data_IF_547299038527
#
_entry.id   IF_547299038527
#
_cell.length_a   1.000
_cell.length_b   1.000
_cell.length_c   1.000
_cell.angle_alpha   90.00
_cell.angle_beta   90.00
_cell.angle_gamma   90.00
#
_symmetry.space_group_name_H-M   'P 1'
#
loop_
_entity.id
_entity.type
_entity.pdbx_description
1 polymer ?
#
# COMPACT_ATOMS: atom_id res chain seq x y z
N UNK A 1 12.81 -3.53 4.23
CA UNK A 1 11.86 -4.01 3.59
C UNK A 1 11.78 -4.20 2.14
N UNK A 2 11.00 -5.19 1.35
CA UNK A 2 11.06 -5.62 0.44
C UNK A 2 9.83 -5.13 -0.68
N UNK A 3 9.83 -4.45 -1.36
CA UNK A 3 9.57 -3.58 -2.10
C UNK A 3 8.67 -4.27 -3.56
N UNK A 4 7.35 -4.02 -2.68
CA UNK A 4 6.01 -5.16 -4.44
C UNK A 4 6.59 -4.35 -5.28
N UNK A 5 6.81 -2.90 -5.86
CA UNK A 5 6.86 -2.44 -7.25
C UNK A 5 8.09 -3.58 -7.87
N UNK A 6 9.09 -3.18 -7.19
CA UNK A 6 10.56 -3.86 -7.60
C UNK A 6 10.30 -5.38 -8.08
N UNK A 7 9.36 -6.15 -7.40
CA UNK A 7 9.27 -7.41 -7.51
C UNK A 7 8.74 -7.52 -8.55
N UNK A 8 7.40 -6.95 -9.05
CA UNK A 8 6.45 -6.73 -10.50
C UNK A 8 7.84 -6.08 -11.30
N UNK A 9 8.83 -5.30 -11.32
CA UNK A 9 9.19 -4.76 -12.47
C UNK A 9 10.68 -5.96 -12.76
N UNK A 10 10.49 -6.71 -11.74
CA UNK A 10 11.38 -7.93 -11.63
C UNK A 10 11.12 -9.59 -12.13
N UNK A 11 10.03 -9.75 -11.70
CA UNK A 11 9.13 -10.57 -12.22
C UNK A 11 8.38 -11.12 -13.48
N UNK A 12 7.89 -9.60 -13.66
CA UNK A 12 6.97 -9.61 -15.25
C UNK A 12 7.38 -8.88 -15.87
N UNK A 13 7.05 -8.96 -17.61
CA UNK A 13 7.25 -7.65 -18.96
C UNK A 13 6.22 -7.05 -18.81
N UNK A 14 5.30 -7.37 -18.50
CA UNK A 14 4.05 -6.62 -18.73
C UNK A 14 3.33 -6.08 -17.28
N UNK A 15 3.20 -5.09 -16.73
CA UNK A 15 3.15 -3.84 -15.29
C UNK A 15 1.78 -4.04 -15.40
N UNK A 16 1.06 -3.79 -16.75
CA UNK A 16 -0.01 -3.45 -17.02
C UNK A 16 -1.57 -4.09 -16.57
N UNK A 17 -1.44 -5.04 -15.85
CA UNK A 17 -2.26 -6.25 -15.43
C UNK A 17 -2.02 -6.78 -14.19
N UNK A 18 -2.40 -7.56 -13.56
CA UNK A 18 -2.26 -8.62 -12.47
C UNK A 18 -1.42 -9.32 -12.53
N UNK A 19 -0.62 -9.78 -11.85
CA UNK A 19 0.53 -10.80 -12.36
C UNK A 19 -0.31 -12.41 -12.10
N UNK A 20 0.21 -13.00 -13.17
CA UNK A 20 -0.22 -15.01 -13.07
C UNK A 20 0.51 -15.53 -12.08
N UNK A 21 -0.02 -16.89 -11.81
CA UNK A 21 0.56 -17.60 -11.29
C UNK A 21 2.47 -17.78 -11.01
N UNK A 22 2.61 -17.93 -12.43
CA UNK A 22 4.48 -17.89 -12.35
C UNK A 22 4.93 -16.93 -11.66
N UNK A 23 4.24 -15.78 -12.07
CA UNK A 23 4.79 -14.57 -11.91
C UNK A 23 4.85 -13.93 -10.26
N UNK A 24 3.49 -14.68 -9.59
CA UNK A 24 3.31 -14.57 -7.92
C UNK A 24 4.75 -15.66 -7.62
N UNK A 25 4.84 -16.53 -8.02
CA UNK A 25 5.61 -17.96 -7.37
C UNK A 25 6.99 -17.12 -7.09
N UNK A 26 7.68 -16.39 -8.37
CA UNK A 26 8.47 -15.97 -8.82
C UNK A 26 8.83 -14.87 -7.47
N UNK A 27 8.25 -13.90 -7.42
CA UNK A 27 7.63 -12.83 -6.04
C UNK A 27 7.59 -13.66 -5.09
N UNK A 28 7.20 -14.61 -4.35
CA UNK A 28 7.35 -15.03 -3.35
C UNK A 28 8.73 -15.70 -3.50
N UNK A 29 9.27 -16.44 -4.15
CA UNK A 29 10.59 -16.89 -3.93
C UNK A 29 11.84 -15.60 -3.78
N UNK A 30 11.43 -14.81 -4.46
CA UNK A 30 12.26 -13.43 -4.00
C UNK A 30 12.31 -12.88 -2.77
N UNK A 31 10.61 -12.72 -2.35
CA UNK A 31 10.04 -12.44 -0.65
C UNK A 31 11.28 -13.37 0.54
N UNK A 32 10.66 -14.64 0.02
CA UNK A 32 11.90 -15.59 0.78
C UNK A 32 13.13 -15.51 0.88
N UNK A 33 14.12 -15.11 0.14
CA UNK A 33 15.21 -14.87 -0.14
C UNK A 33 15.30 -13.26 0.43
N UNK A 34 14.98 -12.08 0.53
CA UNK A 34 14.79 -11.52 1.08
C UNK A 34 14.61 -11.12 2.70
N UNK A 35 13.70 -12.42 2.87
CA UNK A 35 13.50 -11.90 4.26
C UNK A 35 14.72 -12.70 5.69
N UNK A 36 14.95 -14.44 4.41
CA UNK A 36 16.35 -14.89 4.36
C UNK A 36 17.77 -13.48 4.63
N UNK A 37 17.84 -13.23 4.00
CA UNK A 37 18.66 -11.96 4.38
C UNK A 37 18.55 -10.82 5.21
N UNK A 38 17.50 -11.03 5.99
CA UNK A 38 17.32 -10.18 6.91
C UNK A 38 16.38 -8.63 6.81
N UNK A 39 15.49 -8.93 5.53
CA UNK A 39 14.21 -7.99 5.34
C UNK A 39 13.45 -7.88 6.45
N UNK A 40 12.65 -7.26 7.39
CA UNK A 40 11.31 -7.42 7.97
C UNK A 40 10.06 -6.73 7.74
N UNK A 41 10.16 -7.28 6.38
CA UNK A 41 8.57 -7.44 5.74
C UNK A 41 8.25 -7.23 4.28
N UNK A 42 7.18 -6.43 4.02
CA UNK A 42 6.96 -6.54 2.64
C UNK A 42 6.28 -5.17 2.68
N UNK A 43 6.64 -3.95 1.43
CA UNK A 43 6.08 -2.75 1.23
C UNK A 43 4.99 -2.54 0.05
N UNK A 44 4.13 -1.86 0.06
CA UNK A 44 3.40 -1.69 -1.32
C UNK A 44 3.26 -0.07 -1.45
N UNK A 45 3.42 0.14 -3.25
CA UNK A 45 2.55 1.66 -3.13
C UNK A 45 1.32 1.56 -4.64
N UNK A 46 0.68 0.63 -3.76
CA UNK A 46 -0.42 0.77 -5.14
C UNK A 46 -1.22 1.89 -5.37
N UNK A 47 -0.60 3.26 -5.46
CA UNK A 47 -1.50 4.00 -6.46
C UNK A 47 0.02 4.40 -7.03
N UNK A 48 0.83 3.88 -7.20
CA UNK A 48 1.95 4.60 -8.42
C UNK A 48 1.85 2.65 -9.38
N UNK A 49 2.50 3.51 -10.77
CA UNK A 49 3.36 2.16 -11.82
C UNK A 49 4.46 1.85 -10.79
N UNK A 50 4.38 0.57 -10.87
CA UNK A 50 4.63 -0.46 -11.66
C UNK A 50 3.19 -1.54 -10.85
N UNK A 51 2.90 -0.93 -9.57
CA UNK A 51 1.93 -1.70 -8.96
C UNK A 51 0.47 -1.55 -8.75
N UNK A 52 -0.12 -0.33 -9.44
CA UNK A 52 -1.57 0.19 -9.74
C UNK A 52 -2.41 -1.26 -10.33
N UNK A 53 -1.82 -1.58 -11.12
CA UNK A 53 -2.86 -2.96 -11.46
C UNK A 53 -2.93 -4.28 -10.72
N UNK A 54 -2.41 -4.42 -9.31
CA UNK A 54 -1.95 -5.63 -8.57
C UNK A 54 -3.54 -5.57 -7.69
N UNK A 55 -3.88 -6.84 -7.84
CA UNK A 55 -4.91 -6.91 -6.98
C UNK A 55 -4.33 -7.48 -5.62
N UNK A 56 -5.62 -6.39 -4.85
CA UNK A 56 -5.27 -7.46 -3.40
C UNK A 56 -5.01 -9.07 -2.88
N UNK A 57 -5.42 -9.39 -3.48
CA UNK A 57 -5.43 -10.93 -3.74
C UNK A 57 -3.76 -10.89 -4.26
N UNK A 58 -3.22 -10.71 -5.26
CA UNK A 58 -1.82 -10.54 -5.76
C UNK A 58 -1.03 -10.37 -4.41
N UNK A 59 -1.51 -9.75 -3.92
CA UNK A 59 -0.45 -8.80 -2.21
C UNK A 59 -0.25 -10.04 -1.44
N UNK A 60 -1.68 -10.44 -1.56
CA UNK A 60 -1.97 -11.44 -0.02
C UNK A 60 -1.19 -12.24 -1.08
N UNK A 61 -1.13 -13.14 -2.07
CA UNK A 61 -0.04 -14.31 -2.14
C UNK A 61 0.99 -13.77 -2.45
N UNK A 62 1.65 -12.94 -2.92
CA UNK A 62 3.19 -12.70 -2.84
C UNK A 62 3.89 -12.51 -1.22
N UNK A 63 2.33 -11.82 -0.48
CA UNK A 63 3.19 -11.93 1.12
C UNK A 63 2.96 -13.06 1.91
N UNK A 64 2.63 -14.44 1.21
CA UNK A 64 2.73 -15.30 1.86
C UNK A 64 3.56 -16.25 2.75
N UNK A 65 4.67 -15.84 2.33
CA UNK A 65 6.29 -16.50 3.16
C UNK A 65 6.49 -15.32 4.20
N UNK A 66 5.42 -14.34 4.66
CA UNK A 66 5.83 -13.92 5.86
C UNK A 66 5.06 -13.94 6.78
N UNK A 67 3.70 -14.96 6.60
CA UNK A 67 2.75 -15.62 7.76
C UNK A 67 3.53 -16.69 9.03
N UNK A 68 4.48 -17.28 8.81
CA UNK A 68 5.63 -17.90 9.56
C UNK A 68 6.82 -16.99 10.14
N UNK A 69 6.82 -15.76 9.91
CA UNK A 69 7.85 -14.90 10.65
C UNK A 69 7.71 -13.49 11.01
N UNK A 70 8.16 -13.35 11.71
CA UNK A 70 7.92 -11.46 12.33
C UNK A 70 8.12 -10.60 11.74
N UNK A 71 7.11 -10.21 10.90
CA UNK A 71 7.30 -9.31 9.92
C UNK A 71 6.13 -8.54 9.80
N UNK A 72 6.12 -7.42 8.97
CA UNK A 72 4.99 -6.23 8.76
C UNK A 72 4.71 -6.15 7.35
N UNK A 73 3.51 -5.61 6.99
CA UNK A 73 3.14 -5.27 5.82
C UNK A 73 3.12 -3.65 5.95
N UNK A 74 3.71 -2.47 5.29
CA UNK A 74 3.48 -1.19 4.88
C UNK A 74 3.56 -0.46 3.73
N UNK A 75 2.62 0.08 3.89
CA UNK A 75 1.71 0.47 2.28
C UNK A 75 1.89 2.37 2.11
N UNK A 76 1.61 2.50 1.42
CA UNK A 76 1.68 3.71 0.59
C UNK A 76 0.08 3.02 -0.05
N UNK A 77 -1.33 3.59 0.26
CA UNK A 77 -2.23 3.30 -0.03
C UNK A 77 -3.00 3.23 -1.18
N UNK A 78 -3.98 2.50 -2.08
CA UNK A 78 -4.04 2.58 -3.29
C UNK A 78 -4.87 4.31 -3.43
N UNK A 79 -5.80 4.56 -3.11
CA UNK A 79 -6.16 5.82 -2.85
C UNK A 79 -6.11 6.70 -1.59
N UNK A 80 -5.70 7.76 -1.57
CA UNK A 80 -5.84 8.55 0.26
C UNK A 80 -6.89 9.79 -0.45
N UNK A 81 -7.70 9.77 -1.13
CA UNK A 81 -8.84 10.65 -1.08
C UNK A 81 -10.10 10.12 -1.18
N UNK A 82 -11.11 10.03 -2.02
CA UNK A 82 -12.18 10.32 -2.40
C UNK A 82 -12.24 8.28 -1.84
N UNK A 83 -11.63 7.26 -2.18
CA UNK A 83 -11.82 6.17 -1.79
C UNK A 83 -10.63 5.75 -0.55
N UNK A 84 -10.43 6.32 0.14
CA UNK A 84 -9.48 6.50 1.47
C UNK A 84 -10.05 4.88 2.82
N UNK A 85 -11.38 5.21 2.59
CA UNK A 85 -11.97 4.28 3.42
C UNK A 85 -11.82 2.95 2.57
N UNK A 86 -11.88 2.72 1.84
CA UNK A 86 -11.64 1.35 0.99
C UNK A 86 -10.43 0.96 1.35
N UNK A 87 -9.52 2.08 1.01
CA UNK A 87 -8.23 1.75 0.70
C UNK A 87 -7.45 1.00 2.77
N UNK A 88 -8.36 2.05 3.20
CA UNK A 88 -7.95 1.29 4.80
C UNK A 88 -8.52 0.03 4.96
N UNK A 89 -9.77 -0.53 4.61
CA UNK A 89 -10.14 -1.55 4.44
C UNK A 89 -9.22 -2.77 3.79
N UNK A 90 -8.79 -2.64 2.77
CA UNK A 90 -8.07 -3.14 1.89
C UNK A 90 -6.73 -3.45 2.55
N UNK A 91 -6.10 -2.58 3.15
CA UNK A 91 -5.03 -2.38 3.99
C UNK A 91 -4.53 -3.35 5.36
N UNK A 92 -6.27 -3.54 5.64
CA UNK A 92 -6.63 -4.44 6.88
C UNK A 92 -6.99 -5.31 6.80
N UNK A 93 -7.51 -5.59 5.74
CA UNK A 93 -7.68 -7.03 5.02
C UNK A 93 -6.36 -7.76 4.69
N UNK A 94 -5.42 -7.44 4.21
CA UNK A 94 -4.50 -7.85 3.90
C UNK A 94 -3.76 -8.50 5.33
N UNK A 95 -3.36 -7.71 5.92
CA UNK A 95 -3.16 -8.06 7.06
C UNK A 95 -3.30 -9.14 8.10
N UNK A 96 -5.02 -9.00 8.21
CA UNK A 96 -5.38 -10.24 8.55
C UNK A 96 -5.37 -11.45 7.49
N UNK A 97 -5.58 -11.26 6.42
CA UNK A 97 -5.37 -12.64 5.67
C UNK A 97 -3.62 -13.47 5.67
N UNK A 98 -2.85 -12.36 6.09
CA UNK A 98 -1.29 -12.68 6.33
C UNK A 98 -0.89 -12.80 8.03
N UNK A 99 -1.92 -12.39 8.46
CA UNK A 99 -1.93 -12.59 10.27
C UNK A 99 -0.83 -11.73 10.64
N UNK A 100 -0.29 -10.55 9.89
CA UNK A 100 0.81 -9.61 10.58
C UNK A 100 0.31 -8.12 10.73
N UNK A 101 1.21 -7.53 11.20
CA UNK A 101 0.96 -6.21 11.86
C UNK A 101 0.56 -5.33 10.44
N UNK A 102 0.17 -4.31 10.21
CA UNK A 102 0.38 -3.12 9.54
C UNK A 102 0.91 -2.24 9.48
N UNK A 103 1.65 -1.09 8.95
CA UNK A 103 1.47 0.19 8.62
C UNK A 103 1.18 0.85 7.57
N UNK A 104 0.37 2.03 7.98
CA UNK A 104 -0.43 2.86 7.00
C UNK A 104 0.85 3.85 7.18
N UNK A 105 1.65 3.84 5.66
CA UNK A 105 2.24 5.21 5.63
C UNK A 105 1.31 6.24 5.62
N UNK A 106 1.84 7.86 5.92
CA UNK A 106 2.17 8.78 6.07
C UNK A 106 0.38 8.96 5.90
N UNK A 107 -0.20 8.15 6.77
CA UNK A 107 -1.55 8.68 6.65
C UNK A 107 -2.63 10.01 6.94
N UNK A 108 -2.79 10.48 5.42
CA UNK A 108 -4.06 11.86 5.23
C UNK A 108 -5.05 11.35 4.32
N UNK A 109 -5.43 12.65 4.21
CA UNK A 109 -6.48 12.67 3.06
C UNK A 109 -6.75 13.37 2.44
N UNK A 110 -6.42 13.50 1.43
CA UNK A 110 -5.71 14.80 0.17
C UNK A 110 -7.11 15.01 -0.70
N UNK A 111 -6.83 16.53 -1.50
CA UNK A 111 -7.93 17.15 -2.17
C UNK A 111 -8.73 17.75 -1.23
N UNK A 112 -8.93 19.33 -1.49
CA UNK A 112 -10.11 20.42 -0.52
C UNK A 112 -11.50 19.79 -0.09
N UNK A 113 -11.96 18.95 -1.26
CA UNK A 113 -13.37 18.40 -1.14
C UNK A 113 -13.88 17.27 0.18
N UNK A 114 -11.99 16.86 0.45
CA UNK A 114 -12.07 15.85 1.54
C UNK A 114 -11.71 16.39 2.47
N UNK A 115 -11.13 17.81 2.91
CA UNK A 115 -11.01 18.10 4.01
C UNK A 115 -11.84 17.44 5.56
N UNK A 116 -11.21 17.52 6.55
CA UNK A 116 -12.58 16.97 7.64
C UNK A 116 -12.55 15.36 7.97
N UNK A 117 -11.93 14.27 6.81
CA UNK A 117 -12.98 13.21 6.80
C UNK A 117 -11.84 12.56 7.73
N UNK A 118 -10.66 13.11 8.05
CA UNK A 118 -9.62 12.30 9.47
C UNK A 118 -10.65 12.22 10.37
N UNK A 119 -11.70 12.69 10.21
CA UNK A 119 -12.79 12.87 12.04
C UNK A 119 -13.42 11.52 11.69
N UNK A 120 -13.14 10.65 10.27
CA UNK A 120 -13.81 9.35 10.13
C UNK A 120 -13.10 8.14 9.94
N UNK A 121 -11.99 8.69 9.42
CA UNK A 121 -10.96 7.59 9.28
C UNK A 121 -10.19 7.26 10.60
N UNK A 122 -9.93 8.29 11.63
CA UNK A 122 -8.93 7.94 12.81
C UNK A 122 -10.13 7.32 13.48
N UNK A 123 -11.40 7.28 13.79
CA UNK A 123 -12.46 6.18 14.75
C UNK A 123 -12.10 4.96 14.18
N UNK A 124 -12.38 4.93 12.39
CA UNK A 124 -12.32 3.51 11.92
C UNK A 124 -10.84 2.75 12.21
N UNK A 125 -9.76 3.38 12.05
CA UNK A 125 -8.65 2.86 12.39
C UNK A 125 -8.33 2.33 13.70
N UNK A 126 -9.32 3.46 14.93
CA UNK A 126 -9.07 2.96 16.32
C UNK A 126 -9.88 1.77 16.54
N UNK A 127 -10.69 1.12 16.11
CA UNK A 127 -11.86 -0.01 15.85
C UNK A 127 -11.49 -1.21 15.63
N UNK A 128 -10.50 -0.65 14.12
CA UNK A 128 -9.81 -1.57 13.60
C UNK A 128 -8.58 -2.32 14.41
N UNK A 129 -7.77 -1.30 15.01
CA UNK A 129 -6.55 -1.54 16.08
C UNK A 129 -7.06 -2.78 17.80
N UNK A 130 -8.41 -2.19 17.77
CA UNK A 130 -8.64 -3.48 18.90
C UNK A 130 -8.48 -5.26 18.37
N UNK A 131 -8.52 -4.94 17.45
CA UNK A 131 -8.48 -6.58 16.47
C UNK A 131 -7.29 -6.68 15.65
N UNK A 132 -6.67 -5.96 15.44
CA UNK A 132 -5.54 -6.22 14.59
C UNK A 132 -4.43 -4.75 15.34
N UNK A 133 -3.11 -5.44 15.02
CA UNK A 133 -1.98 -4.78 15.09
C UNK A 133 -1.95 -4.10 14.10
N UNK A 134 -2.02 -2.42 14.39
CA UNK A 134 -2.18 -1.39 13.27
C UNK A 134 -1.01 -0.01 13.62
N UNK A 135 -0.37 0.42 12.85
CA UNK A 135 0.55 1.21 12.99
C UNK A 135 -0.08 2.60 11.77
N UNK A 136 0.45 3.74 12.27
CA UNK A 136 0.36 4.78 11.37
C UNK A 136 1.11 5.67 11.58
N UNK A 137 1.64 6.19 10.58
CA UNK A 137 2.77 7.55 10.77
C UNK A 137 1.94 8.68 9.83
N UNK A 138 2.49 10.02 9.90
CA UNK A 138 2.27 11.17 9.36
C UNK A 138 3.03 12.17 9.12
N UNK A 139 2.73 13.62 8.26
CA UNK A 139 3.94 14.49 8.37
C UNK A 139 3.18 15.73 8.65
N UNK A 140 4.29 17.02 9.39
CA UNK A 140 3.66 18.06 9.36
C UNK A 140 3.16 19.09 8.44
N UNK A 141 3.33 18.73 7.49
CA UNK A 141 3.30 19.24 6.18
C UNK A 141 1.44 19.63 5.42
N UNK A 142 1.50 20.37 5.07
CA UNK A 142 -0.01 20.73 4.43
C UNK A 142 0.21 20.55 2.58
N UNK A 143 1.52 20.08 2.54
CA UNK A 143 1.83 20.08 1.24
C UNK A 143 2.05 18.07 1.10
N UNK A 144 1.62 17.66 -0.50
CA UNK A 144 2.57 16.29 -0.48
C UNK A 144 3.82 16.29 -1.45
N UNK A 145 4.27 15.18 -1.57
CA UNK A 145 5.52 15.18 -2.76
C UNK A 145 5.38 13.71 -3.45
N UNK A 146 5.06 14.10 -4.48
CA UNK A 146 5.21 12.84 -5.49
C UNK A 146 5.84 12.86 -6.98
N UNK A 147 5.98 11.47 -6.92
CA UNK A 147 6.79 11.82 -8.81
C UNK A 147 5.69 12.82 -10.04
N UNK A 148 6.67 13.35 -11.19
CA UNK A 148 6.04 14.27 -12.24
C UNK A 148 4.90 13.43 -13.22
N UNK A 149 5.45 12.49 -13.01
CA UNK A 149 4.57 11.63 -13.93
C UNK A 149 3.98 10.46 -13.38
N UNK A 150 2.99 10.59 -13.29
CA UNK A 150 1.80 9.31 -12.71
C UNK A 150 0.78 9.09 -13.97
N UNK A 151 0.42 8.17 -13.80
CA UNK A 151 -1.14 7.94 -15.03
C UNK A 151 -2.39 9.18 -14.47
N UNK A 152 -2.33 9.67 -13.19
CA UNK A 152 -3.26 10.36 -12.99
C UNK A 152 -2.40 12.14 -12.80
N UNK A 153 -1.97 11.86 -13.81
CA UNK A 153 -1.30 13.75 -14.19
C UNK A 153 -2.52 14.75 -13.95
N UNK A 154 -3.43 14.62 -13.88
CA UNK A 154 -4.43 15.55 -13.62
C UNK A 154 -5.03 15.46 -12.53
N UNK A 155 -4.32 15.25 -11.04
CA UNK A 155 -4.24 15.41 -10.17
C UNK A 155 -3.08 16.22 -9.59
N UNK A 156 -1.95 16.49 -10.40
CA UNK A 156 -1.12 17.63 -10.08
C UNK A 156 -1.35 18.85 -10.53
N UNK A 157 -2.41 18.75 -11.47
CA UNK A 157 -2.95 20.28 -12.07
C UNK A 157 -4.38 20.15 -11.39
N UNK A 158 -5.07 20.01 -11.08
CA UNK A 158 -6.34 20.02 -10.20
C UNK A 158 -5.96 20.87 -8.90
N UNK A 159 -4.94 20.84 -8.04
CA UNK A 159 -4.33 21.37 -7.38
C UNK A 159 -3.91 22.45 -7.46
N UNK A 160 -3.41 23.06 -8.60
CA UNK A 160 -3.25 24.49 -9.02
C UNK A 160 -4.32 25.77 -9.36
N UNK A 161 -5.86 24.56 -8.79
CA UNK A 161 -6.52 26.08 -9.67
C UNK A 161 -7.46 26.21 -8.19
N UNK A 162 -7.18 26.06 -7.39
CA UNK A 162 -8.26 26.44 -5.86
C UNK A 162 -7.32 27.72 -5.25
N UNK A 163 -6.09 28.04 -5.69
CA UNK A 163 -5.78 29.79 -4.54
C UNK A 163 -6.32 30.91 -5.37
#
# INVERSE_FOLDING_TARGET
MVGHSTLRAVAMSDLDRPANEAEIKAMQAMVEEAMQAGAIGLSTGTFYPPAVKATTEEIIEVGRPLTSRKALYVTHMRDESDRVMESLEETFHIGRALGIPVVVSHHKVQNTRNFGKTKVTLPFIQEAMKHQCIGLDCYPYTAGSTMIRTDRGDFILDNKRND
#
